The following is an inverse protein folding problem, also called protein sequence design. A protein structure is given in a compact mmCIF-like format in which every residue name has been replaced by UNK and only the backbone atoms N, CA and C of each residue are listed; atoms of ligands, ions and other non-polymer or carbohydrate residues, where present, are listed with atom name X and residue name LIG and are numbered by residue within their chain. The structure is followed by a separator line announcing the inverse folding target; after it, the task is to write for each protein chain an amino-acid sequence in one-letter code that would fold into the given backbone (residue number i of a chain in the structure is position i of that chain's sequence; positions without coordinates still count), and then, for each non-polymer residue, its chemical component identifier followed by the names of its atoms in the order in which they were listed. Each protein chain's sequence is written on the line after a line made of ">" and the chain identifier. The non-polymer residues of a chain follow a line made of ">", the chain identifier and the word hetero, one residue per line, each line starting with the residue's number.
data_IF_911843459402
#
_entry.id   IF_911843459402
#
_cell.length_a   1.000
_cell.length_b   1.000
_cell.length_c   1.000
_cell.angle_alpha   90.00
_cell.angle_beta   90.00
_cell.angle_gamma   90.00
#
_symmetry.space_group_name_H-M   'P 1'
#
loop_
_entity.id
_entity.type
_entity.pdbx_description
1 polymer ?
#
# COMPACT_ATOMS: atom_id res chain seq x y z
N UNK A 1 -69.15 -55.09 -7.66
CA UNK A 1 -69.22 -53.37 -8.71
C UNK A 1 -69.01 -52.55 -7.72
N UNK A 2 -67.64 -51.96 -7.63
CA UNK A 2 -67.27 -51.14 -6.45
C UNK A 2 -66.88 -49.79 -7.20
N UNK A 3 -67.13 -48.45 -7.41
CA UNK A 3 -66.71 -47.42 -7.78
C UNK A 3 -65.57 -46.92 -7.66
N UNK A 4 -64.72 -46.43 -8.72
CA UNK A 4 -63.26 -46.16 -8.23
C UNK A 4 -62.98 -44.63 -7.76
N UNK A 5 -62.62 -43.98 -6.90
CA UNK A 5 -62.50 -42.71 -6.58
C UNK A 5 -61.34 -41.71 -7.43
N UNK A 6 -62.00 -41.36 -8.66
CA UNK A 6 -60.45 -40.23 -8.73
C UNK A 6 -60.18 -39.26 -7.82
N UNK A 7 -58.94 -39.09 -7.32
CA UNK A 7 -58.24 -38.02 -6.60
C UNK A 7 -57.67 -37.08 -7.52
N UNK A 8 -58.65 -35.94 -7.91
CA UNK A 8 -57.49 -34.98 -8.18
C UNK A 8 -56.61 -33.64 -7.53
N UNK A 9 -55.09 -34.15 -8.10
CA UNK A 9 -54.08 -33.35 -7.54
C UNK A 9 -54.28 -31.97 -7.67
N UNK A 10 -54.28 -31.08 -7.50
CA UNK A 10 -54.23 -29.76 -7.44
C UNK A 10 -52.92 -29.52 -7.32
N UNK A 11 -51.49 -29.30 -8.27
CA UNK A 11 -50.76 -28.21 -8.16
C UNK A 11 -50.24 -27.09 -8.22
N UNK A 12 -50.11 -26.84 -6.89
CA UNK A 12 -50.28 -25.19 -6.74
C UNK A 12 -48.62 -24.51 -7.09
N UNK A 13 -48.74 -24.35 -7.81
CA UNK A 13 -47.48 -23.33 -8.68
C UNK A 13 -47.12 -22.27 -7.78
N UNK A 14 -46.45 -22.67 -6.81
CA UNK A 14 -45.71 -21.35 -6.01
C UNK A 14 -44.87 -20.26 -6.91
N UNK A 15 -45.21 -19.11 -7.42
CA UNK A 15 -44.41 -18.23 -8.03
C UNK A 15 -43.61 -17.27 -6.75
N UNK A 16 -42.39 -17.55 -6.67
CA UNK A 16 -41.21 -17.09 -5.86
C UNK A 16 -40.95 -16.35 -6.67
N UNK A 17 -41.46 -14.92 -5.86
CA UNK A 17 -41.22 -13.63 -6.56
C UNK A 17 -40.02 -13.09 -6.16
N UNK A 18 -38.86 -13.21 -7.12
CA UNK A 18 -37.09 -13.39 -6.48
C UNK A 18 -36.98 -11.69 -6.37
N UNK A 19 -36.54 -11.29 -5.20
CA UNK A 19 -36.66 -9.83 -5.17
C UNK A 19 -34.89 -9.47 -6.04
N UNK A 20 -35.41 -7.69 -6.71
CA UNK A 20 -34.17 -7.67 -7.34
C UNK A 20 -33.20 -7.72 -6.60
N UNK A 21 -31.68 -8.25 -6.77
CA UNK A 21 -30.83 -7.98 -6.52
C UNK A 21 -30.06 -6.95 -7.04
N UNK A 22 -30.08 -5.55 -6.46
CA UNK A 22 -29.25 -4.72 -6.49
C UNK A 22 -28.51 -4.90 -6.99
N UNK A 23 -27.87 -4.67 -8.40
CA UNK A 23 -26.55 -4.69 -8.92
C UNK A 23 -25.87 -3.76 -8.48
N UNK A 24 -24.49 -4.15 -7.56
CA UNK A 24 -23.75 -3.87 -7.30
C UNK A 24 -22.90 -3.13 -8.42
N UNK A 25 -22.92 -2.04 -8.61
CA UNK A 25 -21.86 -1.30 -9.81
C UNK A 25 -20.66 -1.83 -10.07
N UNK A 26 -20.13 -2.48 -10.36
CA UNK A 26 -19.09 -2.69 -10.88
C UNK A 26 -18.25 -1.74 -10.96
N UNK A 27 -17.32 -1.38 -10.00
CA UNK A 27 -16.28 -0.12 -10.36
C UNK A 27 -15.73 -0.31 -11.61
N UNK A 28 -15.74 0.45 -12.17
CA UNK A 28 -15.25 0.64 -13.42
C UNK A 28 -13.80 0.42 -13.46
N UNK A 29 -13.15 0.15 -14.63
CA UNK A 29 -11.20 -0.28 -14.62
C UNK A 29 -10.44 1.45 -13.94
N UNK A 30 -9.58 1.28 -13.23
CA UNK A 30 -9.40 2.31 -13.06
C UNK A 30 -8.65 3.42 -14.08
N UNK A 31 -8.92 4.90 -14.16
CA UNK A 31 -8.30 5.47 -15.18
C UNK A 31 -7.50 6.09 -15.19
N UNK A 32 -6.02 6.12 -15.65
CA UNK A 32 -4.58 7.06 -15.28
C UNK A 32 -4.73 8.18 -15.45
N UNK A 33 -5.97 8.55 -16.62
CA UNK A 33 -6.15 10.20 -17.19
C UNK A 33 -6.59 10.76 -16.14
N UNK A 34 -7.82 10.21 -15.54
CA UNK A 34 -8.67 11.05 -14.38
C UNK A 34 -7.65 11.08 -13.14
N UNK A 35 -6.87 9.75 -12.64
CA UNK A 35 -5.57 9.74 -11.91
C UNK A 35 -4.47 11.11 -12.25
N UNK A 36 -4.38 11.48 -13.07
CA UNK A 36 -3.25 12.57 -14.03
C UNK A 36 -3.75 13.83 -13.12
N UNK A 37 -5.20 13.82 -13.23
CA UNK A 37 -6.12 15.10 -13.04
C UNK A 37 -5.94 15.45 -11.67
N UNK A 38 -6.08 14.17 -10.54
CA UNK A 38 -6.06 14.06 -9.13
C UNK A 38 -4.84 14.57 -8.89
N UNK A 39 -3.60 14.37 -9.46
CA UNK A 39 -2.45 14.16 -9.21
C UNK A 39 -1.92 15.87 -9.08
N UNK A 40 -2.25 16.57 -10.48
CA UNK A 40 -2.10 17.68 -10.30
C UNK A 40 -2.38 18.65 -9.31
N UNK A 41 -3.80 17.79 -9.41
CA UNK A 41 -4.26 19.61 -8.48
C UNK A 41 -4.24 19.33 -6.98
N UNK A 42 -4.04 18.13 -6.48
CA UNK A 42 -3.96 17.55 -5.17
C UNK A 42 -2.60 17.31 -4.55
N UNK A 43 -1.79 16.35 -4.94
CA UNK A 43 -1.07 15.64 -4.93
C UNK A 43 0.89 16.07 -5.17
N UNK A 44 0.51 16.75 -6.69
CA UNK A 44 1.90 17.04 -7.30
C UNK A 44 2.54 18.20 -6.11
N UNK A 45 1.84 19.04 -5.11
CA UNK A 45 3.07 19.92 -4.55
C UNK A 45 4.07 19.57 -3.62
N UNK A 46 3.71 18.56 -3.13
CA UNK A 46 4.37 17.32 -2.27
C UNK A 46 4.80 16.00 -2.67
N UNK A 47 4.17 15.62 -3.67
CA UNK A 47 4.83 14.47 -4.45
C UNK A 47 5.39 14.46 -5.95
N UNK A 48 5.49 15.75 -6.23
CA UNK A 48 5.70 16.54 -7.90
C UNK A 48 4.47 14.80 -8.52
N UNK A 49 4.33 16.13 -9.81
CA UNK A 49 3.61 15.73 -10.65
C UNK A 49 3.39 14.12 -11.13
N UNK A 50 4.55 13.66 -11.05
CA UNK A 50 4.84 12.18 -11.87
C UNK A 50 4.72 11.33 -10.54
N UNK A 51 5.04 11.43 -9.01
CA UNK A 51 5.45 11.04 -7.63
C UNK A 51 6.55 10.70 -7.48
N UNK A 52 7.57 11.11 -8.59
CA UNK A 52 9.25 10.98 -8.88
C UNK A 52 9.70 11.50 -7.37
N UNK A 53 11.30 12.07 -7.23
CA UNK A 53 11.71 12.52 -6.03
C UNK A 53 11.76 13.61 -6.04
N UNK A 54 11.10 14.59 -4.78
CA UNK A 54 10.86 15.47 -4.52
C UNK A 54 11.23 15.77 -2.74
N UNK A 55 10.57 16.27 -2.16
CA UNK A 55 11.37 16.83 -0.76
C UNK A 55 11.58 15.36 -0.01
N UNK A 56 12.52 15.06 0.59
CA UNK A 56 12.96 13.65 1.68
C UNK A 56 11.91 13.41 2.45
N UNK A 57 11.30 14.27 2.81
CA UNK A 57 10.22 14.09 4.20
C UNK A 57 8.75 13.78 3.10
N UNK A 58 8.55 13.35 1.96
CA UNK A 58 7.40 12.75 1.21
C UNK A 58 7.74 11.77 0.54
N UNK A 59 7.11 10.82 0.32
CA UNK A 59 7.81 9.35 -0.18
C UNK A 59 8.03 9.44 -1.88
N UNK A 60 8.45 9.29 -2.29
CA UNK A 60 8.63 8.61 -3.75
C UNK A 60 7.60 7.34 -3.91
N UNK A 61 6.37 8.52 -4.80
CA UNK A 61 5.07 7.22 -5.11
C UNK A 61 5.00 6.72 -6.37
N UNK A 62 5.93 6.83 -7.45
CA UNK A 62 6.11 6.58 -8.85
C UNK A 62 6.51 5.10 -8.60
N UNK A 63 5.80 4.33 -9.50
CA UNK A 63 6.46 2.84 -9.40
C UNK A 63 5.63 2.49 -8.44
N UNK A 64 4.78 2.67 -7.88
CA UNK A 64 4.58 1.94 -6.16
C UNK A 64 3.38 1.03 -6.57
N UNK A 65 3.37 -0.04 -6.43
CA UNK A 65 2.01 -0.88 -6.55
C UNK A 65 0.32 0.05 -6.00
N UNK A 66 -0.15 -0.08 -6.84
CA UNK A 66 -1.35 1.07 -6.88
C UNK A 66 -2.35 0.25 -5.38
N UNK A 67 -2.33 -1.04 -5.38
CA UNK A 67 -3.14 -1.58 -4.29
C UNK A 67 -2.74 -1.29 -2.70
N UNK A 68 -1.09 -0.47 -2.52
CA UNK A 68 -0.85 -0.48 -1.88
C UNK A 68 -1.07 0.86 -1.48
N UNK A 69 -1.20 1.86 -2.61
CA UNK A 69 -1.28 3.22 -2.81
C UNK A 69 -3.14 3.42 -2.33
N UNK A 70 -3.89 3.02 -2.63
CA UNK A 70 -5.17 2.97 -2.44
C UNK A 70 -5.34 2.55 -0.99
N UNK A 71 -4.48 1.59 -0.38
CA UNK A 71 -4.79 1.14 0.96
C UNK A 71 -4.55 2.42 1.76
N UNK A 72 -2.92 2.85 1.61
CA UNK A 72 -2.20 3.85 2.41
C UNK A 72 -3.59 5.34 2.60
N UNK A 73 -3.89 5.55 1.32
CA UNK A 73 -4.96 6.89 1.46
C UNK A 73 -6.32 6.64 1.77
N UNK A 74 -6.54 5.31 1.95
CA UNK A 74 -8.08 4.80 2.55
C UNK A 74 -7.93 4.66 3.86
N UNK A 75 -5.86 4.36 4.60
CA UNK A 75 -5.93 4.28 5.71
C UNK A 75 -5.70 6.01 6.09
N UNK A 76 -5.08 6.63 5.61
CA UNK A 76 -4.71 8.17 6.25
C UNK A 76 -6.52 8.58 6.41
N UNK A 77 -7.52 8.68 5.30
CA UNK A 77 -8.79 8.85 5.51
C UNK A 77 -9.66 8.74 6.27
N UNK A 78 -9.46 7.47 6.75
CA UNK A 78 -9.95 6.59 7.94
C UNK A 78 -9.52 7.08 9.63
N UNK A 79 -7.80 7.29 9.49
CA UNK A 79 -6.93 7.84 10.51
C UNK A 79 -6.50 6.55 11.35
N UNK A 80 -6.60 5.64 10.37
CA UNK A 80 -6.06 4.25 10.91
C UNK A 80 -4.25 4.41 10.42
N UNK A 81 -4.06 5.09 10.04
CA UNK A 81 -2.82 5.72 9.59
C UNK A 81 -2.66 7.10 9.62
N UNK A 82 -1.61 7.36 10.60
CA UNK A 82 -1.99 8.42 11.71
C UNK A 82 -1.37 9.97 10.60
N UNK A 83 -1.54 11.11 10.36
CA UNK A 83 -0.83 11.74 9.11
C UNK A 83 -1.89 12.66 8.87
N UNK A 84 -1.83 14.37 9.50
CA UNK A 84 -2.72 15.42 9.31
C UNK A 84 -3.00 15.14 8.20
N UNK A 85 -2.12 15.76 7.49
CA UNK A 85 -1.67 16.39 6.07
C UNK A 85 -1.95 15.30 4.76
N UNK A 86 -1.84 14.02 5.18
CA UNK A 86 -2.29 13.38 4.59
C UNK A 86 -3.81 12.89 4.31
N UNK A 87 -4.57 12.98 5.98
CA UNK A 87 -5.88 12.61 6.17
C UNK A 87 -6.57 13.67 4.90
N UNK A 88 -6.36 15.14 5.64
CA UNK A 88 -6.70 16.29 4.69
C UNK A 88 -6.57 16.09 3.08
N UNK A 89 -5.73 15.65 2.49
CA UNK A 89 -5.88 15.57 1.19
C UNK A 89 -6.57 14.17 1.07
N UNK A 90 -6.35 13.00 1.41
CA UNK A 90 -6.83 12.02 1.07
C UNK A 90 -8.78 11.65 1.29
N UNK A 91 -8.88 13.05 2.76
CA UNK A 91 -10.52 12.86 3.05
C UNK A 91 -11.67 13.50 2.11
N UNK A 92 -11.16 13.99 1.03
CA UNK A 92 -12.18 14.41 -0.26
C UNK A 92 -12.11 13.24 -1.46
N UNK A 93 -11.05 12.55 -1.30
CA UNK A 93 -11.24 11.39 -2.40
C UNK A 93 -12.42 10.16 -2.14
N UNK A 94 -13.14 10.01 -3.07
CA UNK A 94 -14.07 9.08 -3.59
C UNK A 94 -12.83 7.60 -3.57
N UNK A 95 -13.23 6.47 -3.35
CA UNK A 95 -12.39 4.97 -3.70
C UNK A 95 -12.24 4.99 -5.29
N UNK A 96 -12.92 5.57 -6.20
CA UNK A 96 -12.90 5.44 -7.70
C UNK A 96 -11.42 6.29 -7.56
N UNK A 97 -11.80 7.52 -7.46
CA UNK A 97 -10.17 8.76 -7.06
C UNK A 97 -9.01 7.48 -6.89
N UNK A 98 -9.08 7.73 -5.26
CA UNK A 98 -8.11 6.51 -4.80
C UNK A 98 -7.65 5.43 -5.61
N UNK A 99 -8.33 4.78 -6.92
CA UNK A 99 -7.81 3.72 -7.98
C UNK A 99 -6.80 4.56 -8.51
N UNK A 100 -7.43 6.19 -9.16
CA UNK A 100 -7.53 6.41 -10.42
C UNK A 100 -6.00 6.75 -10.43
N UNK A 101 -5.75 7.55 -9.19
CA UNK A 101 -4.79 8.09 -9.05
C UNK A 101 -3.03 7.50 -8.27
N UNK A 102 -3.67 6.35 -7.62
CA UNK A 102 -3.05 5.04 -7.37
C UNK A 102 -2.46 4.65 -9.33
N UNK A 103 -3.44 4.05 -9.93
CA UNK A 103 -2.95 3.74 -11.15
C UNK A 103 -2.11 4.71 -12.05
N UNK A 104 -2.51 5.68 -11.61
CA UNK A 104 -1.70 6.77 -12.54
C UNK A 104 0.23 6.73 -12.13
N UNK A 105 0.12 6.80 -10.85
CA UNK A 105 1.17 6.47 -10.33
C UNK A 105 2.02 4.85 -9.95
N UNK A 106 1.59 4.34 -10.30
CA UNK A 106 1.64 3.25 -10.43
C UNK A 106 2.54 3.02 -11.81
N UNK A 107 1.49 3.73 -13.02
CA UNK A 107 2.10 3.42 -14.66
C UNK A 107 3.14 3.98 -14.79
N UNK A 108 3.89 4.60 -13.52
CA UNK A 108 5.29 5.78 -13.99
C UNK A 108 6.91 4.48 -13.64
N UNK A 109 7.90 4.49 -14.57
CA UNK A 109 8.53 4.30 -13.97
C UNK A 109 10.02 4.69 -13.30
N UNK A 110 10.07 4.01 -11.88
CA UNK A 110 10.94 4.64 -10.57
C UNK A 110 12.00 4.74 -11.48
N UNK A 111 12.21 5.80 -10.63
CA UNK A 111 14.06 6.26 -10.91
C UNK A 111 14.99 5.82 -9.57
N UNK A 112 15.87 5.16 -10.10
CA UNK A 112 17.19 5.00 -9.17
C UNK A 112 17.62 5.88 -8.14
N UNK A 113 17.43 5.40 -7.12
CA UNK A 113 18.35 6.56 -5.82
C UNK A 113 19.41 6.12 -5.49
N UNK A 114 20.05 6.47 -4.25
CA UNK A 114 21.44 5.97 -3.95
C UNK A 114 21.80 5.97 -2.19
N UNK A 115 22.43 5.11 -2.27
CA UNK A 115 22.89 5.42 -0.58
C UNK A 115 23.96 6.33 -0.35
N UNK A 116 23.83 6.50 0.62
CA UNK A 116 24.47 8.29 0.87
C UNK A 116 25.86 7.46 2.15
N UNK A 117 25.25 6.77 3.00
CA UNK A 117 26.28 6.41 3.76
C UNK A 117 27.08 5.14 3.37
N UNK A 118 28.32 5.77 3.20
CA UNK A 118 29.20 4.24 2.92
C UNK A 118 29.59 3.54 3.97
N UNK A 119 29.46 4.43 5.28
CA UNK A 119 29.93 3.15 6.83
C UNK A 119 28.35 2.40 6.98
N UNK A 120 27.59 2.75 6.56
CA UNK A 120 25.92 2.05 6.76
C UNK A 120 25.70 1.30 6.07
N UNK A 121 26.59 1.20 5.29
CA UNK A 121 25.55 0.44 3.59
C UNK A 121 25.73 -1.12 4.26
N UNK A 122 27.11 -1.54 4.86
CA UNK A 122 27.31 -2.88 4.42
C UNK A 122 26.31 -3.86 5.97
N UNK A 123 26.36 -2.55 6.79
CA UNK A 123 25.36 -3.25 7.72
C UNK A 123 23.89 -2.89 7.40
N UNK A 124 23.85 -1.73 6.20
CA UNK A 124 22.07 -1.81 6.26
C UNK A 124 21.40 -3.38 4.75
N UNK A 125 22.32 -3.75 4.19
CA UNK A 125 22.47 -4.51 3.13
C UNK A 125 22.73 -5.97 4.01
N UNK A 126 23.48 -6.12 5.06
CA UNK A 126 23.41 -7.08 6.38
C UNK A 126 21.90 -7.40 6.46
N UNK A 127 21.23 -6.73 7.18
CA UNK A 127 19.71 -6.48 7.68
C UNK A 127 19.13 -6.65 6.78
N UNK A 128 18.98 -6.13 5.65
CA UNK A 128 18.45 -6.24 4.53
C UNK A 128 17.88 -7.78 4.14
N UNK A 129 19.36 -8.04 3.88
CA UNK A 129 19.27 -9.95 3.46
C UNK A 129 19.25 -10.99 3.71
N UNK A 130 19.64 -10.58 5.10
CA UNK A 130 20.06 -11.29 6.34
C UNK A 130 19.11 -11.35 7.44
N UNK A 131 18.42 -10.34 8.03
CA UNK A 131 17.73 -9.51 9.49
C UNK A 131 18.83 -9.93 10.70
N UNK A 132 18.20 -10.29 11.49
CA UNK A 132 19.39 -10.32 12.80
C UNK A 132 18.58 -11.69 13.41
N UNK A 133 19.52 -12.70 13.41
CA UNK A 133 18.66 -14.00 13.77
C UNK A 133 18.78 -13.74 15.23
N UNK A 134 19.66 -13.43 15.94
CA UNK A 134 19.56 -13.55 17.56
C UNK A 134 18.29 -12.53 17.90
N UNK A 135 17.67 -11.89 17.57
CA UNK A 135 16.55 -11.29 18.16
C UNK A 135 15.53 -11.32 17.02
N UNK A 136 15.47 -12.35 16.05
CA UNK A 136 14.38 -12.72 15.63
C UNK A 136 13.68 -11.57 14.70
N UNK A 137 14.67 -10.88 14.16
CA UNK A 137 14.13 -10.30 13.13
C UNK A 137 14.62 -10.52 10.89
N UNK A 138 13.27 -10.88 10.63
CA UNK A 138 13.66 -11.28 9.41
C UNK A 138 14.42 -10.54 8.38
N UNK A 139 14.52 -11.23 7.42
CA UNK A 139 15.32 -10.86 6.17
C UNK A 139 14.07 -9.24 5.99
N UNK A 140 14.29 -8.34 5.72
CA UNK A 140 13.63 -7.46 4.94
C UNK A 140 13.14 -8.32 3.25
N UNK A 141 14.16 -8.85 2.85
CA UNK A 141 14.04 -9.54 1.76
C UNK A 141 12.78 -10.34 1.27
N UNK A 142 12.80 -10.73 2.23
CA UNK A 142 11.57 -11.70 2.21
C UNK A 142 10.24 -11.74 1.58
N UNK A 143 9.94 -10.15 1.96
CA UNK A 143 8.73 -9.55 2.07
C UNK A 143 8.64 -8.70 0.95
N UNK A 144 9.94 -7.65 1.22
CA UNK A 144 9.96 -6.44 0.01
C UNK A 144 10.73 -7.11 -1.25
N UNK A 145 10.88 -8.10 -1.37
CA UNK A 145 11.78 -8.27 -2.31
C UNK A 145 13.39 -8.14 -2.69
N UNK A 146 14.12 -9.11 -3.17
CA UNK A 146 15.66 -9.30 -3.30
C UNK A 146 16.08 -8.06 -3.80
N UNK A 147 15.55 -6.99 -4.08
CA UNK A 147 15.66 -6.07 -5.33
C UNK A 147 14.70 -5.02 -4.77
N UNK A 148 14.08 -4.64 -3.67
CA UNK A 148 12.93 -4.14 -3.07
C UNK A 148 11.85 -3.80 -3.77
N UNK A 149 12.06 -4.24 -5.04
CA UNK A 149 10.61 -4.30 -5.86
C UNK A 149 9.28 -4.51 -4.77
N UNK A 150 9.01 -4.96 -3.48
CA UNK A 150 7.89 -5.20 -2.93
C UNK A 150 7.37 -6.49 -3.73
N UNK A 151 6.08 -7.07 -3.30
CA UNK A 151 4.79 -7.78 -3.68
C UNK A 151 3.39 -7.16 -4.08
N UNK A 152 2.80 -6.84 -4.95
CA UNK A 152 1.92 -6.82 -5.39
C UNK A 152 0.51 -6.69 -4.48
N UNK A 153 0.19 -5.87 -4.08
CA UNK A 153 -1.04 -6.01 -2.97
C UNK A 153 -0.83 -6.30 -1.38
N UNK A 154 0.54 -6.73 -0.73
CA UNK A 154 0.59 -6.86 -0.11
C UNK A 154 2.15 -6.16 0.83
N UNK A 155 3.39 -6.63 -0.17
CA UNK A 155 4.24 -5.40 0.52
C UNK A 155 5.29 -4.43 -0.31
N UNK A 156 4.93 -3.49 0.06
CA UNK A 156 5.22 -1.86 -1.00
C UNK A 156 6.67 -1.92 -1.41
N UNK A 157 6.68 -1.50 -2.80
CA UNK A 157 8.52 -1.15 -3.15
C UNK A 157 8.84 -0.48 -2.26
N UNK A 158 10.31 -0.41 -2.18
CA UNK A 158 11.25 0.54 -1.54
C UNK A 158 12.52 1.02 -2.26
N UNK A 159 12.60 0.24 -2.79
CA UNK A 159 14.23 0.73 -3.82
C UNK A 159 13.86 1.49 -4.13
N UNK A 160 14.79 2.73 -3.87
CA UNK A 160 15.55 3.98 -4.53
C UNK A 160 14.55 4.91 -3.96
N UNK A 161 13.59 4.65 -2.33
CA UNK A 161 13.01 5.29 -1.57
C UNK A 161 13.84 6.05 -1.20
N UNK A 162 13.55 7.46 -0.52
CA UNK A 162 14.05 8.67 0.54
C UNK A 162 14.73 7.90 1.58
N UNK A 163 15.70 7.41 1.83
CA UNK A 163 16.34 7.12 3.16
C UNK A 163 15.94 8.28 4.50
N UNK A 164 15.46 9.03 4.66
CA UNK A 164 14.97 10.24 5.73
C UNK A 164 13.52 9.65 5.82
N UNK A 165 12.67 9.49 4.56
CA UNK A 165 11.07 8.78 4.60
C UNK A 165 11.20 7.45 5.27
N UNK A 166 12.16 6.44 5.17
CA UNK A 166 12.02 5.06 5.19
C UNK A 166 12.36 5.04 6.90
N UNK A 167 13.31 5.62 7.46
CA UNK A 167 13.69 5.80 8.67
C UNK A 167 13.04 6.74 9.55
N UNK A 168 11.91 7.66 8.92
CA UNK A 168 10.96 8.13 9.33
C UNK A 168 9.76 7.42 9.47
N UNK A 169 9.57 6.10 8.63
CA UNK A 169 8.36 5.61 8.94
C UNK A 169 8.95 3.74 9.60
N UNK A 170 10.54 3.48 9.76
CA UNK A 170 10.43 2.73 10.77
C UNK A 170 10.22 2.97 11.98
N UNK A 171 11.16 4.09 12.61
CA UNK A 171 10.78 4.99 13.96
C UNK A 171 9.07 4.94 13.89
N UNK A 172 8.32 5.90 13.23
CA UNK A 172 6.69 5.76 13.13
C UNK A 172 6.32 4.15 13.80
N UNK A 173 6.86 3.10 12.92
CA UNK A 173 6.48 1.92 13.55
C UNK A 173 6.82 1.18 14.62
N UNK A 174 8.04 1.66 14.80
CA UNK A 174 8.35 1.12 16.32
C UNK A 174 8.14 2.18 17.88
N UNK A 175 7.83 3.55 17.55
CA UNK A 175 7.46 4.22 18.39
C UNK A 175 5.53 3.80 18.34
N UNK A 176 4.86 3.25 17.86
CA UNK A 176 3.44 3.26 17.76
C UNK A 176 2.55 4.70 17.14
N UNK A 177 2.82 4.88 16.69
CA UNK A 177 2.62 6.40 15.87
C UNK A 177 1.99 5.78 14.60
N UNK A 178 2.67 5.14 13.70
CA UNK A 178 2.48 3.89 12.98
C UNK A 178 1.80 2.54 13.10
N UNK A 179 0.56 2.45 12.94
CA UNK A 179 0.16 1.40 13.61
C UNK A 179 -0.89 0.29 12.50
N UNK A 180 -0.78 0.52 10.95
CA UNK A 180 -1.61 -0.10 10.08
C UNK A 180 -0.65 -1.22 9.91
N UNK A 181 -0.08 -1.35 10.05
CA UNK A 181 0.57 -2.79 9.57
C UNK A 181 1.66 -3.75 11.20
N UNK A 182 0.89 -4.90 11.88
CA UNK A 182 1.34 -5.18 12.78
C UNK A 182 2.86 -5.75 12.21
N UNK A 183 2.97 -6.73 11.55
CA UNK A 183 4.01 -7.60 11.47
C UNK A 183 5.58 -6.12 11.07
N UNK A 184 5.15 -5.09 10.64
CA UNK A 184 6.07 -3.94 10.48
C UNK A 184 6.23 -3.30 11.57
N UNK A 185 5.37 -3.66 13.11
CA UNK A 185 5.59 -2.29 14.40
C UNK A 185 6.26 -3.46 15.06
N UNK A 186 6.12 -5.14 14.62
CA UNK A 186 6.61 -5.89 15.36
C UNK A 186 8.27 -6.32 14.87
N UNK A 187 8.52 -6.25 13.68
CA UNK A 187 9.94 -5.92 13.23
C UNK A 187 10.36 -4.47 13.44
N UNK A 188 9.76 -3.34 13.39
CA UNK A 188 10.98 -2.15 13.61
C UNK A 188 11.19 -1.84 15.35
N UNK A 189 10.44 -2.52 16.00
CA UNK A 189 10.49 -2.54 17.49
C UNK A 189 11.65 -3.46 18.02
N UNK A 190 12.61 -4.06 17.35
CA UNK A 190 13.36 -4.85 17.71
C UNK A 190 14.75 -4.12 17.08
N UNK A 191 14.50 -2.77 15.90
CA UNK A 191 15.43 -2.34 15.59
C UNK A 191 15.56 -1.29 16.11
N UNK A 192 17.96 -1.34 16.61
CA UNK A 192 17.87 0.21 16.90
C UNK A 192 18.23 1.23 16.15
N UNK A 193 18.26 2.71 16.79
CA UNK A 193 18.26 3.76 15.82
C UNK A 193 19.71 3.80 14.28
N UNK A 194 20.87 3.17 14.49
CA UNK A 194 21.84 2.62 13.66
C UNK A 194 21.47 1.95 12.86
N UNK A 195 20.65 0.77 13.30
CA UNK A 195 20.39 -0.53 11.85
C UNK A 195 18.90 0.01 10.78
N UNK A 196 18.02 0.90 11.89
CA UNK A 196 17.25 1.55 11.10
C UNK A 196 17.63 2.65 10.18
N UNK A 197 19.01 3.47 10.43
CA UNK A 197 19.25 4.70 9.55
C UNK A 197 20.16 3.20 8.43
N UNK A 198 21.15 2.40 8.57
CA UNK A 198 21.72 2.04 7.87
C UNK A 198 20.68 0.94 7.18
N UNK A 199 19.31 0.65 7.29
CA UNK A 199 18.65 0.05 6.19
C UNK A 199 17.81 1.02 5.36
N UNK A 200 17.43 1.93 6.16
CA UNK A 200 17.35 3.13 5.29
C UNK A 200 17.80 3.47 4.28
N UNK A 201 19.17 3.99 4.30
CA UNK A 201 20.34 4.44 3.61
C UNK A 201 20.57 3.37 2.66
N UNK A 202 20.66 1.81 2.71
CA UNK A 202 20.65 0.66 1.49
C UNK A 202 19.67 0.86 0.55
N UNK A 203 18.44 0.81 1.10
CA UNK A 203 16.91 0.72 0.79
C UNK A 203 17.10 1.93 -0.39
N UNK A 204 17.84 3.13 -0.04
CA UNK A 204 17.32 4.07 -0.92
C UNK A 204 18.53 4.19 -2.12
N UNK A 205 19.37 3.15 -1.83
CA UNK A 205 20.68 2.53 -3.39
C UNK A 205 20.14 1.66 -3.77
N UNK A 206 19.42 0.97 -3.27
CA UNK A 206 18.75 -0.65 -3.96
C UNK A 206 18.33 -0.87 -4.93
N UNK A 207 18.51 -1.64 -6.45
CA UNK A 207 17.78 -1.71 -7.91
C UNK A 207 18.03 -3.25 -7.99
#
# INVERSE_FOLDING_TARGET
>A
MKPVSSLLCSLALVFAAGAPHAAETAAGAPEPTKGAAISTSVCAACHTNDGSRGSAANPIIQGQHPDYLVKQLAEFKAGKRDNAVMKAMASPLSESDMKNVAAFYASKQPKPGFAKNKDLVSLGEKIYRGGIGDRSVPACSGCHGPSGAGMPAQYPRLAGQHADYVEAQLVAFRGGVRRNNPAMAAIAAKLNDREIKAVADYVAGLR
#
